data_IF_908970498594
#
_entry.id   IF_908970498594
#
_cell.length_a   1.000
_cell.length_b   1.000
_cell.length_c   1.000
_cell.angle_alpha   90.00
_cell.angle_beta   90.00
_cell.angle_gamma   90.00
#
_symmetry.space_group_name_H-M   'P 1'
#
loop_
_entity.id
_entity.type
_entity.pdbx_description
1 polymer ?
#
# COMPACT_ATOMS: atom_id res chain seq x y z
N UNK A 1 20.41 -18.99 -17.28
CA UNK A 1 20.86 -18.46 -18.96
C UNK A 1 19.53 -17.42 -19.02
N UNK A 2 18.59 -17.96 -19.27
CA UNK A 2 17.30 -17.14 -19.74
C UNK A 2 17.02 -15.61 -19.60
N UNK A 3 17.65 -15.19 -17.89
CA UNK A 3 18.22 -14.10 -17.51
C UNK A 3 18.96 -13.41 -17.78
N UNK A 4 20.12 -13.70 -19.00
CA UNK A 4 20.89 -13.26 -19.23
C UNK A 4 20.63 -12.42 -20.74
N UNK A 5 19.54 -12.93 -21.49
CA UNK A 5 19.18 -12.58 -22.17
C UNK A 5 18.18 -11.61 -22.21
N UNK A 6 18.10 -10.21 -22.49
CA UNK A 6 17.01 -9.51 -22.41
C UNK A 6 17.14 -7.98 -23.49
N UNK A 7 16.06 -7.71 -23.76
CA UNK A 7 16.50 -6.00 -24.69
C UNK A 7 16.57 -5.37 -23.80
N UNK A 8 17.83 -4.66 -24.62
CA UNK A 8 18.17 -3.15 -24.28
C UNK A 8 18.23 -2.39 -24.87
N UNK A 9 17.64 -1.40 -24.12
CA UNK A 9 16.51 0.09 -24.82
C UNK A 9 18.09 1.42 -24.12
N UNK A 10 18.38 2.13 -25.10
CA UNK A 10 19.19 3.40 -24.67
C UNK A 10 17.93 4.50 -24.44
N UNK A 11 17.79 5.02 -23.60
CA UNK A 11 16.77 6.27 -23.59
C UNK A 11 17.01 7.59 -22.21
N UNK A 12 16.87 8.57 -22.71
CA UNK A 12 17.01 9.93 -22.02
C UNK A 12 15.72 10.34 -21.66
N UNK A 13 15.13 9.97 -20.56
CA UNK A 13 13.78 10.62 -20.08
C UNK A 13 13.30 12.18 -20.10
N UNK A 14 14.68 12.68 -19.76
CA UNK A 14 14.86 14.32 -20.25
C UNK A 14 14.75 15.01 -21.08
N UNK A 15 15.41 14.29 -22.26
CA UNK A 15 15.15 14.41 -23.31
C UNK A 15 13.90 13.91 -24.36
N UNK A 16 13.35 12.93 -24.24
CA UNK A 16 11.80 12.39 -24.64
C UNK A 16 12.83 11.98 -25.64
N UNK A 17 13.87 10.84 -25.81
CA UNK A 17 13.88 9.89 -27.10
C UNK A 17 14.28 8.58 -26.13
N UNK A 18 14.13 7.52 -26.43
CA UNK A 18 14.38 6.68 -26.53
C UNK A 18 15.23 5.69 -28.36
N UNK A 19 16.14 4.83 -28.04
CA UNK A 19 16.00 3.99 -29.23
C UNK A 19 17.26 2.20 -28.89
N UNK A 20 16.84 1.77 -29.73
CA UNK A 20 17.47 0.57 -29.77
C UNK A 20 19.40 0.41 -30.11
N UNK A 21 19.46 1.03 -30.76
CA UNK A 21 21.10 1.32 -31.17
C UNK A 21 21.34 2.93 -31.03
N UNK A 22 22.32 2.90 -30.44
CA UNK A 22 23.37 4.31 -30.57
C UNK A 22 23.16 5.04 -31.62
N UNK A 23 23.80 4.42 -33.30
CA UNK A 23 23.97 4.79 -33.86
C UNK A 23 22.70 5.44 -34.62
N UNK A 24 21.57 5.08 -34.30
CA UNK A 24 20.18 5.67 -34.31
C UNK A 24 20.10 7.29 -33.86
N UNK A 25 19.06 8.22 -34.64
CA UNK A 25 19.06 9.63 -34.27
C UNK A 25 17.16 9.41 -34.04
N UNK A 26 16.68 9.72 -32.63
CA UNK A 26 15.56 9.50 -32.62
C UNK A 26 14.79 11.05 -31.51
N UNK A 27 13.63 11.33 -31.96
CA UNK A 27 13.27 12.40 -30.70
C UNK A 27 12.17 12.02 -30.21
N UNK A 28 12.04 10.49 -29.80
CA UNK A 28 10.77 10.40 -29.16
C UNK A 28 10.99 9.16 -28.65
N UNK A 29 10.06 8.59 -27.14
CA UNK A 29 10.24 7.46 -27.08
C UNK A 29 9.78 5.82 -27.53
N UNK A 30 8.91 6.00 -28.50
CA UNK A 30 8.11 5.05 -29.36
C UNK A 30 8.89 3.76 -29.15
N UNK A 31 10.52 4.15 -29.48
CA UNK A 31 11.65 2.17 -29.26
C UNK A 31 11.74 1.85 -27.94
N UNK A 32 11.15 2.39 -26.52
CA UNK A 32 10.93 2.07 -25.17
C UNK A 32 9.87 1.63 -25.09
N UNK A 33 8.28 2.48 -25.41
CA UNK A 33 7.13 1.89 -25.97
C UNK A 33 6.91 0.60 -26.30
N UNK A 34 7.47 0.33 -27.78
CA UNK A 34 7.41 -0.76 -28.10
C UNK A 34 7.85 -2.44 -27.81
N UNK A 35 9.22 -1.60 -27.13
CA UNK A 35 9.60 -2.92 -26.43
C UNK A 35 9.25 -3.58 -25.21
N UNK A 36 8.40 -2.49 -24.25
CA UNK A 36 7.25 -2.80 -23.29
C UNK A 36 6.64 -3.75 -23.77
N UNK A 37 5.89 -2.96 -25.11
CA UNK A 37 4.62 -3.68 -25.03
C UNK A 37 4.50 -5.26 -25.99
N UNK A 38 5.97 -5.57 -26.42
CA UNK A 38 6.24 -6.77 -27.06
C UNK A 38 7.08 -7.42 -26.28
N UNK A 39 7.57 -7.42 -25.16
CA UNK A 39 8.47 -8.12 -23.83
C UNK A 39 7.99 -8.08 -22.57
N UNK A 40 6.84 -7.33 -22.06
CA UNK A 40 6.33 -6.91 -20.77
C UNK A 40 4.99 -7.72 -21.12
N UNK A 41 4.46 -8.79 -20.50
CA UNK A 41 3.01 -9.35 -20.41
C UNK A 41 1.89 -9.10 -19.62
N UNK A 42 1.13 -9.11 -20.18
CA UNK A 42 -0.25 -8.03 -19.72
C UNK A 42 -0.26 -9.02 -18.63
N UNK A 43 -0.87 -8.19 -17.56
CA UNK A 43 -1.55 -8.56 -16.08
C UNK A 43 -2.44 -9.95 -16.35
N UNK A 44 -1.69 -10.89 -15.71
CA UNK A 44 -2.48 -12.28 -15.35
C UNK A 44 -3.99 -11.72 -14.70
N UNK A 45 -4.58 -12.55 -14.89
CA UNK A 45 -6.16 -12.75 -14.44
C UNK A 45 -7.36 -13.10 -14.93
N UNK A 46 -8.33 -13.45 -14.49
CA UNK A 46 -9.52 -13.89 -15.26
C UNK A 46 -10.33 -12.62 -14.57
N UNK A 47 -10.82 -11.65 -15.57
CA UNK A 47 -11.73 -10.33 -15.27
C UNK A 47 -13.17 -10.95 -14.92
N UNK A 48 -13.73 -11.99 -15.70
CA UNK A 48 -14.92 -12.68 -15.41
C UNK A 48 -15.04 -13.58 -14.13
N UNK A 49 -14.40 -14.22 -13.77
CA UNK A 49 -13.62 -15.17 -12.37
C UNK A 49 -14.67 -14.77 -10.85
N UNK A 50 -14.13 -15.06 -9.90
CA UNK A 50 -14.91 -14.73 -8.69
C UNK A 50 -13.77 -13.83 -8.30
N UNK A 51 -14.33 -12.57 -7.66
CA UNK A 51 -13.59 -11.42 -7.29
C UNK A 51 -12.22 -11.69 -6.01
N UNK A 52 -11.43 -11.63 -6.24
CA UNK A 52 -9.79 -11.54 -5.60
C UNK A 52 -9.01 -10.04 -5.61
N UNK A 53 -9.21 -9.44 -4.33
CA UNK A 53 -8.59 -8.13 -4.32
C UNK A 53 -7.93 -8.59 -2.56
N UNK A 54 -6.26 -8.55 -3.19
CA UNK A 54 -5.25 -8.66 -1.66
C UNK A 54 -5.00 -7.13 -1.72
N UNK A 55 -5.50 -6.85 -0.17
CA UNK A 55 -4.58 -4.93 0.30
C UNK A 55 -3.14 -6.08 0.47
N UNK A 56 -2.16 -4.81 -0.22
CA UNK A 56 -1.24 -4.60 -0.08
C UNK A 56 -0.53 -3.66 0.95
N UNK A 57 -1.16 -2.46 0.77
CA UNK A 57 -1.09 -1.50 2.08
C UNK A 57 -1.97 -0.73 2.38
N UNK A 58 -2.41 -0.19 3.29
CA UNK A 58 -3.02 0.71 3.85
C UNK A 58 -3.00 2.30 3.64
N UNK A 59 -4.25 2.68 3.77
CA UNK A 59 -4.23 4.28 3.77
C UNK A 59 -5.33 5.00 4.67
N UNK A 60 -5.47 6.32 5.10
CA UNK A 60 -6.47 6.64 5.76
C UNK A 60 -6.74 7.77 5.69
N UNK A 61 -8.31 8.37 5.82
CA UNK A 61 -8.57 9.81 5.57
C UNK A 61 -9.90 10.17 6.77
N UNK A 62 -9.61 11.02 7.00
CA UNK A 62 -10.66 11.46 7.87
C UNK A 62 -12.09 11.58 7.72
N UNK A 63 -12.01 11.37 6.33
CA UNK A 63 -13.79 11.68 5.83
C UNK A 63 -14.26 9.91 5.81
N UNK A 64 -13.68 9.20 5.09
CA UNK A 64 -13.72 7.74 5.05
C UNK A 64 -13.28 6.40 5.76
N UNK A 65 -12.21 6.65 6.81
CA UNK A 65 -11.50 6.58 7.33
C UNK A 65 -10.57 5.66 7.01
N UNK A 66 -10.19 4.52 7.35
CA UNK A 66 -8.90 3.42 6.54
C UNK A 66 -9.52 3.28 5.19
N UNK A 67 -8.67 2.88 4.47
CA UNK A 67 -8.62 2.61 3.02
C UNK A 67 -7.45 1.90 2.34
N UNK A 68 -8.40 0.57 1.96
CA UNK A 68 -7.08 -0.31 1.76
C UNK A 68 -6.21 -0.09 -0.10
N UNK A 69 -5.63 -0.57 0.12
CA UNK A 69 -4.89 -0.29 -1.61
C UNK A 69 -4.20 -2.04 -2.12
N UNK A 70 -4.48 -2.63 -3.14
CA UNK A 70 -4.54 -4.09 -3.44
C UNK A 70 -4.48 -4.06 -4.92
N UNK A 71 -4.54 -4.92 -5.34
CA UNK A 71 -3.98 -5.63 -6.97
C UNK A 71 -5.62 -6.53 -6.88
N UNK A 72 -6.21 -6.29 -7.65
CA UNK A 72 -7.22 -7.08 -8.34
C UNK A 72 -6.80 -8.21 -9.06
N UNK A 73 -6.21 -9.77 -8.31
CA UNK A 73 -5.94 -10.58 -9.24
C UNK A 73 -6.81 -11.78 -9.85
N UNK A 74 -8.27 -11.54 -9.71
CA UNK A 74 -9.21 -11.98 -10.21
C UNK A 74 -10.36 -11.42 -9.92
N UNK A 75 -11.75 -11.18 -10.95
CA UNK A 75 -12.52 -10.62 -10.93
C UNK A 75 -13.02 -9.60 -11.61
N UNK A 76 -14.01 -8.81 -10.94
CA UNK A 76 -14.38 -6.89 -10.95
C UNK A 76 -15.14 -6.82 -9.93
N UNK A 77 -14.94 -5.48 -9.41
CA UNK A 77 -15.29 -4.64 -8.14
C UNK A 77 -15.98 -3.41 -8.37
N UNK A 78 -17.25 -3.46 -7.55
CA UNK A 78 -17.58 -2.10 -7.98
C UNK A 78 -18.42 -1.40 -7.02
N UNK A 79 -18.29 0.22 -6.77
CA UNK A 79 -19.11 0.71 -5.71
C UNK A 79 -20.12 -0.08 -5.00
N UNK A 80 -20.77 -0.27 -3.97
CA UNK A 80 -21.54 -0.91 -3.21
C UNK A 80 -22.15 -2.49 -3.46
N UNK A 81 -20.90 -2.92 -3.50
CA UNK A 81 -20.35 -4.48 -4.11
C UNK A 81 -20.49 -4.74 -2.14
N UNK A 82 -21.70 -5.84 -2.44
CA UNK A 82 -21.09 -6.93 -1.19
C UNK A 82 -20.41 -7.36 -1.11
N UNK A 83 -19.05 -7.93 -0.19
CA UNK A 83 -17.95 -9.27 -0.63
C UNK A 83 -17.89 -9.60 1.32
N UNK A 84 -17.33 -10.58 0.58
CA UNK A 84 -16.37 -11.33 1.76
C UNK A 84 -14.83 -10.88 2.22
N UNK A 85 -14.63 -10.59 3.37
CA UNK A 85 -13.05 -10.38 3.89
C UNK A 85 -12.38 -11.70 4.33
N UNK A 86 -11.49 -11.90 4.15
CA UNK A 86 -10.72 -13.41 4.87
C UNK A 86 -9.55 -12.89 4.51
N UNK A 87 -8.79 -13.79 6.18
CA UNK A 87 -7.30 -12.75 6.19
C UNK A 87 -6.62 -14.60 6.13
N UNK A 88 -7.14 -15.37 4.98
CA UNK A 88 -6.12 -17.01 4.78
C UNK A 88 -7.31 -17.74 3.82
N UNK A 89 -6.68 -18.79 3.14
CA UNK A 89 -7.55 -19.39 2.87
C UNK A 89 -8.24 -20.19 3.71
N UNK A 90 -7.90 -20.95 5.13
CA UNK A 90 -8.80 -21.37 6.26
C UNK A 90 -8.85 -20.27 7.40
N UNK A 91 -9.44 -18.81 7.09
CA UNK A 91 -10.17 -18.52 7.71
C UNK A 91 -11.79 -17.96 7.56
N UNK A 92 -12.30 -17.75 8.64
CA UNK A 92 -13.41 -17.51 8.38
C UNK A 92 -14.07 -16.37 7.70
N UNK A 93 -14.88 -15.92 6.97
CA UNK A 93 -15.16 -15.11 6.23
C UNK A 93 -16.09 -14.14 7.20
N UNK A 94 -16.09 -12.63 7.00
CA UNK A 94 -16.23 -11.70 8.03
C UNK A 94 -17.26 -10.90 6.45
N UNK A 95 -18.43 -10.56 6.46
CA UNK A 95 -19.19 -9.49 5.23
C UNK A 95 -18.53 -8.11 5.02
N UNK A 96 -18.39 -7.51 4.49
CA UNK A 96 -18.59 -6.39 3.96
C UNK A 96 -19.08 -5.73 2.95
N UNK A 97 -18.77 -4.28 2.96
CA UNK A 97 -19.49 -3.26 1.29
C UNK A 97 -18.42 -2.72 1.59
N UNK A 98 -18.45 -2.55 0.05
CA UNK A 98 -17.36 -1.97 -0.70
C UNK A 98 -18.53 -0.62 -0.79
N UNK A 99 -17.82 0.71 0.19
CA UNK A 99 -18.64 2.46 -0.33
C UNK A 99 -18.02 2.86 -1.45
N UNK A 100 -16.38 2.71 -1.55
CA UNK A 100 -15.89 3.21 -3.11
C UNK A 100 -14.87 2.91 -3.65
N UNK A 101 -14.89 2.78 -5.50
CA UNK A 101 -13.86 2.37 -5.75
C UNK A 101 -12.57 3.27 -6.22
N UNK A 102 -11.21 3.50 -6.07
CA UNK A 102 -10.84 4.44 -6.73
C UNK A 102 -9.61 4.19 -7.51
N UNK A 103 -9.61 4.59 -8.53
CA UNK A 103 -8.01 3.85 -9.57
C UNK A 103 -7.23 5.27 -9.91
N UNK A 104 -5.99 4.87 -9.87
CA UNK A 104 -4.92 6.11 -10.17
C UNK A 104 -4.80 6.50 -12.04
N UNK A 105 -5.17 7.88 -11.80
CA UNK A 105 -4.73 8.40 -12.94
C UNK A 105 -3.61 9.36 -13.14
N UNK A 106 -2.67 8.88 -13.57
CA UNK A 106 -1.21 10.11 -13.25
C UNK A 106 -1.06 9.49 -11.42
N UNK A 107 -0.96 10.51 -11.17
CA UNK A 107 -1.03 10.87 -9.36
C UNK A 107 -1.71 10.89 -8.68
N UNK A 108 -2.98 11.57 -9.34
CA UNK A 108 -4.95 11.48 -8.96
C UNK A 108 -5.22 10.63 -8.50
N UNK A 109 -5.72 10.50 -7.44
CA UNK A 109 -7.12 8.96 -7.19
C UNK A 109 -8.10 9.67 -7.74
N UNK A 110 -8.98 8.83 -8.52
CA UNK A 110 -10.19 9.03 -9.42
C UNK A 110 -10.91 8.21 -8.82
N UNK A 111 -12.42 8.65 -8.53
CA UNK A 111 -13.61 7.11 -8.63
C UNK A 111 -13.55 7.02 -9.99
N UNK A 112 -13.86 5.34 -9.74
CA UNK A 112 -14.19 4.49 -10.70
C UNK A 112 -15.55 3.93 -10.60
N UNK A 113 -16.20 3.44 -11.70
CA UNK A 113 -17.49 2.58 -11.64
C UNK A 113 -17.31 1.13 -11.82
N UNK A 114 -16.34 0.74 -12.07
CA UNK A 114 -15.61 -0.67 -12.25
C UNK A 114 -14.01 -0.55 -12.24
N UNK A 115 -13.47 -1.87 -11.21
CA UNK A 115 -12.04 -2.37 -11.52
C UNK A 115 -12.29 -3.44 -12.07
N UNK A 116 -11.00 -4.31 -12.70
CA UNK A 116 -10.78 -5.76 -12.93
C UNK A 116 -9.39 -6.53 -12.50
N UNK A 117 -9.48 -7.23 -12.72
CA UNK A 117 -7.96 -8.20 -12.60
C UNK A 117 -6.99 -7.46 -13.29
N UNK A 118 -6.00 -7.29 -12.68
CA UNK A 118 -4.88 -6.73 -13.17
C UNK A 118 -4.97 -5.30 -12.70
N UNK A 119 -5.84 -4.14 -12.29
CA UNK A 119 -5.74 -3.06 -11.72
C UNK A 119 -5.36 -2.93 -10.39
N UNK A 120 -4.70 -1.68 -10.13
CA UNK A 120 -4.21 -1.46 -8.74
C UNK A 120 -5.39 -0.50 -7.94
N UNK A 121 -6.40 -1.21 -7.13
CA UNK A 121 -7.20 -0.25 -6.70
C UNK A 121 -7.18 0.39 -5.05
N UNK A 122 -7.77 1.56 -4.82
CA UNK A 122 -8.14 2.10 -3.18
C UNK A 122 -9.26 1.39 -3.04
N UNK A 123 -9.84 0.68 -2.40
CA UNK A 123 -11.63 0.69 -1.20
C UNK A 123 -11.73 0.99 -0.02
N UNK A 124 -12.62 1.64 0.06
CA UNK A 124 -12.78 1.62 1.43
C UNK A 124 -14.70 1.78 1.86
N UNK A 125 -15.09 1.74 3.14
CA UNK A 125 -16.40 0.81 3.64
C UNK A 125 -16.01 -0.62 4.52
N UNK A 126 -14.83 -0.56 4.41
CA UNK A 126 -14.53 -2.30 5.18
C UNK A 126 -13.78 -2.33 6.69
N UNK A 127 -14.61 -1.86 7.61
CA UNK A 127 -13.84 -1.71 8.79
C UNK A 127 -12.55 -2.75 9.57
N UNK A 128 -12.58 -3.45 9.36
CA UNK A 128 -11.43 -4.71 9.77
C UNK A 128 -10.54 -4.81 8.76
N UNK A 129 -10.14 -3.39 7.59
CA UNK A 129 -9.47 -3.94 6.61
C UNK A 129 -7.87 -3.98 7.28
N UNK A 130 -6.90 -4.95 6.88
CA UNK A 130 -5.40 -5.19 6.92
C UNK A 130 -4.89 -5.71 5.82
N UNK A 131 -3.94 -5.60 6.20
CA UNK A 131 -2.70 -5.94 5.00
C UNK A 131 -2.81 -7.56 4.89
N UNK A 132 -2.65 -7.80 3.86
CA UNK A 132 -2.39 -9.65 3.31
C UNK A 132 -4.14 -9.90 3.44
N UNK A 133 -4.84 -8.95 4.21
CA UNK A 133 -5.90 -9.73 3.72
C UNK A 133 -6.92 -9.77 2.25
N UNK A 134 -7.57 -10.56 1.89
CA UNK A 134 -8.23 -11.06 0.68
C UNK A 134 -9.81 -10.44 0.50
N UNK A 135 -10.34 -9.84 -0.40
CA UNK A 135 -11.50 -9.16 -0.46
C UNK A 135 -11.73 -10.44 -2.02
N UNK A 136 -13.15 -10.94 -1.36
CA UNK A 136 -13.25 -12.05 -2.18
C UNK A 136 -14.83 -11.66 -2.38
N UNK A 137 -15.21 -12.78 -3.79
CA UNK A 137 -16.57 -12.81 -3.85
C UNK A 137 -17.56 -13.33 -2.99
N UNK A 138 -18.63 -13.34 -2.69
CA UNK A 138 -19.54 -13.41 -1.49
C UNK A 138 -20.07 -15.09 -1.40
N UNK A 139 -20.23 -15.22 -3.17
CA UNK A 139 -20.93 -16.96 -3.14
C UNK A 139 -19.53 -17.61 -3.66
N UNK A 140 -19.05 -17.35 -3.81
CA UNK A 140 -17.34 -17.75 -4.30
C UNK A 140 -15.91 -17.41 -3.56
N UNK A 141 -15.92 -17.20 -2.22
CA UNK A 141 -15.06 -17.03 -1.69
C UNK A 141 -13.58 -17.61 -1.97
N UNK A 142 -12.09 -17.07 -2.27
CA UNK A 142 -10.95 -17.50 -2.52
C UNK A 142 -10.33 -16.86 -2.13
N UNK A 143 -9.77 -17.33 -0.98
CA UNK A 143 -8.66 -15.88 -0.31
C UNK A 143 -7.17 -16.56 -0.67
N UNK A 144 -6.26 -15.63 -0.92
CA UNK A 144 -4.99 -15.74 -1.62
C UNK A 144 -3.92 -16.20 -0.04
N UNK A 145 -2.73 -16.64 -0.15
CA UNK A 145 -2.11 -16.60 0.68
C UNK A 145 -2.16 -15.55 1.68
N UNK A 146 -1.74 -15.08 3.23
CA UNK A 146 -1.72 -13.62 3.62
C UNK A 146 -0.55 -13.56 3.36
N UNK A 147 -0.26 -11.94 3.09
CA UNK A 147 1.09 -11.98 2.77
C UNK A 147 1.60 -11.50 4.56
N UNK A 148 2.89 -12.04 4.79
CA UNK A 148 3.53 -11.84 5.96
C UNK A 148 4.67 -10.14 5.94
N UNK A 149 4.25 -9.55 7.06
CA UNK A 149 5.02 -8.62 7.22
C UNK A 149 5.92 -8.85 8.13
N UNK A 150 7.03 -8.33 8.17
CA UNK A 150 8.26 -8.33 9.14
C UNK A 150 8.09 -7.87 10.26
N UNK A 151 8.12 -8.34 11.32
CA UNK A 151 8.58 -7.97 12.67
C UNK A 151 9.14 -6.85 12.89
N UNK A 152 9.15 -5.83 14.01
CA UNK A 152 9.98 -4.76 14.20
C UNK A 152 11.16 -5.51 14.75
N UNK A 153 12.84 -5.31 14.38
CA UNK A 153 13.64 -5.61 14.99
C UNK A 153 14.79 -4.59 15.87
N UNK A 154 13.93 -3.38 16.00
CA UNK A 154 14.45 -2.30 16.53
C UNK A 154 13.14 -1.47 17.54
N UNK A 155 13.89 -1.21 18.87
CA UNK A 155 12.65 -0.56 19.60
C UNK A 155 13.67 0.71 20.79
N UNK A 156 13.15 1.63 20.53
CA UNK A 156 13.41 2.91 21.10
C UNK A 156 12.43 3.57 22.02
N UNK A 157 13.11 4.27 23.13
CA UNK A 157 11.72 4.76 24.01
C UNK A 157 12.17 6.35 23.38
N UNK A 158 10.33 6.91 23.37
CA UNK A 158 10.16 8.11 22.89
C UNK A 158 9.44 8.85 24.24
N UNK A 159 10.16 9.57 24.74
CA UNK A 159 10.21 10.56 26.10
C UNK A 159 9.79 11.98 25.70
N UNK A 160 8.89 12.74 26.50
CA UNK A 160 8.44 13.85 26.47
C UNK A 160 10.23 14.60 27.14
N UNK A 161 10.38 15.95 26.79
CA UNK A 161 11.90 16.55 27.25
C UNK A 161 11.54 16.92 28.44
N UNK A 162 12.07 16.25 29.81
CA UNK A 162 11.76 16.96 30.98
C UNK A 162 12.81 17.35 31.90
N UNK A 163 14.06 17.93 30.94
CA UNK A 163 15.41 19.17 30.94
C UNK A 163 14.41 20.38 31.57
N UNK A 164 15.45 21.35 32.36
CA UNK A 164 15.19 22.97 32.00
C UNK A 164 15.30 23.34 31.09
N UNK A 165 15.18 23.00 29.71
CA UNK A 165 15.05 23.51 28.70
C UNK A 165 13.99 22.65 27.35
N UNK A 166 13.12 22.20 28.63
CA UNK A 166 12.21 21.68 27.88
C UNK A 166 11.00 22.82 27.50
N UNK A 167 10.29 23.00 26.24
CA UNK A 167 9.31 23.49 25.64
C UNK A 167 9.89 25.17 25.11
N UNK A 168 11.35 25.32 25.06
CA UNK A 168 12.26 26.41 24.63
C UNK A 168 11.97 26.27 22.99
N UNK A 169 12.40 24.85 22.01
CA UNK A 169 11.99 24.78 20.87
C UNK A 169 11.20 23.46 20.58
N UNK A 170 10.53 23.18 19.50
CA UNK A 170 9.55 22.44 19.08
C UNK A 170 8.32 22.65 19.62
N UNK A 171 7.17 22.59 18.57
CA UNK A 171 5.81 23.41 18.86
C UNK A 171 5.02 21.84 19.29
N UNK A 172 5.45 20.42 19.16
CA UNK A 172 4.58 19.29 19.57
C UNK A 172 5.60 18.25 20.42
N UNK A 173 5.46 19.17 21.63
CA UNK A 173 6.69 18.26 22.54
C UNK A 173 5.41 17.68 23.93
N UNK A 174 4.33 17.89 24.02
CA UNK A 174 3.72 17.30 25.05
C UNK A 174 3.41 15.58 24.72
N UNK A 175 3.55 14.73 26.13
CA UNK A 175 2.81 13.23 25.88
C UNK A 175 1.75 13.17 24.89
N UNK A 176 0.75 13.79 25.14
CA UNK A 176 -0.79 13.93 24.07
C UNK A 176 0.06 14.29 22.79
N UNK A 177 0.25 14.96 22.77
CA UNK A 177 0.73 15.29 21.13
C UNK A 177 1.45 13.99 20.21
N UNK A 178 2.60 13.51 21.18
CA UNK A 178 3.62 12.59 20.76
C UNK A 178 2.70 11.04 20.98
N UNK A 179 1.89 10.70 21.48
CA UNK A 179 0.88 9.93 21.90
C UNK A 179 -0.12 9.93 20.21
N UNK A 180 -0.87 11.15 20.52
CA UNK A 180 -1.71 11.23 19.24
C UNK A 180 -1.34 11.02 17.74
N UNK A 181 0.50 11.70 17.43
CA UNK A 181 1.39 11.31 16.49
C UNK A 181 1.60 9.93 15.88
N UNK A 182 1.49 9.27 17.34
CA UNK A 182 2.08 7.78 17.20
C UNK A 182 0.73 6.79 16.75
N UNK A 183 -0.17 7.10 17.21
CA UNK A 183 -1.34 6.89 17.00
C UNK A 183 -1.96 6.91 15.64
N UNK A 184 -1.87 8.12 15.60
CA UNK A 184 -2.30 8.26 13.55
C UNK A 184 -0.86 7.55 12.54
N UNK A 185 0.33 7.13 12.59
CA UNK A 185 1.01 6.47 12.11
C UNK A 185 0.49 5.00 12.23
N UNK A 186 0.04 4.56 13.25
CA UNK A 186 -0.13 2.90 13.26
C UNK A 186 -1.30 2.85 12.56
N UNK A 187 -1.90 4.20 11.95
CA UNK A 187 -3.46 3.20 11.61
C UNK A 187 -2.68 2.70 9.74
N UNK A 188 -1.74 3.59 9.46
CA UNK A 188 -1.13 3.23 8.32
C UNK A 188 0.36 2.45 7.97
N UNK A 189 1.17 2.67 8.84
CA UNK A 189 2.32 1.99 9.02
C UNK A 189 2.20 0.90 10.16
N UNK A 190 2.14 -0.70 9.28
CA UNK A 190 1.93 -1.82 9.86
C UNK A 190 3.24 -2.24 10.87
N UNK A 191 4.12 -1.94 10.51
CA UNK A 191 5.94 -2.08 10.81
C UNK A 191 5.83 -1.46 12.17
N UNK A 192 5.14 -0.61 12.19
CA UNK A 192 5.24 0.16 13.63
C UNK A 192 4.77 -0.84 15.02
N UNK A 193 5.02 -0.64 15.70
CA UNK A 193 4.58 -1.31 17.14
C UNK A 193 4.62 -0.18 17.93
N UNK A 194 4.21 0.34 18.94
CA UNK A 194 3.83 1.32 19.57
C UNK A 194 3.03 0.43 20.96
N UNK A 195 3.77 0.66 22.44
CA UNK A 195 3.60 -0.22 23.58
C UNK A 195 3.89 1.01 24.74
N UNK A 196 2.74 0.78 25.59
CA UNK A 196 2.41 1.86 26.47
C UNK A 196 3.35 1.14 27.67
N UNK A 197 3.75 1.83 28.12
CA UNK A 197 5.04 1.49 29.38
C UNK A 197 4.57 1.72 30.87
N UNK A 198 3.03 2.02 31.39
CA UNK A 198 2.97 2.31 32.62
C UNK A 198 2.96 3.89 32.81
N UNK A 199 4.02 4.46 31.90
CA UNK A 199 4.23 5.92 32.26
C UNK A 199 3.42 6.88 31.36
N UNK A 200 2.64 7.86 31.46
CA UNK A 200 2.18 8.66 30.25
C UNK A 200 2.92 9.10 29.60
N UNK A 201 4.36 9.71 29.90
CA UNK A 201 4.99 10.79 29.05
C UNK A 201 5.76 10.25 28.33
N UNK A 202 5.96 8.09 28.59
CA UNK A 202 6.85 7.43 28.23
C UNK A 202 6.16 6.46 27.08
N UNK A 203 6.72 5.92 25.82
CA UNK A 203 6.41 5.34 24.57
C UNK A 203 7.62 4.13 24.25
N UNK A 204 7.51 3.10 24.02
CA UNK A 204 8.18 1.94 23.51
C UNK A 204 7.31 1.90 22.35
N UNK A 205 8.81 2.74 21.51
CA UNK A 205 8.08 2.83 19.97
C UNK A 205 9.06 1.28 18.77
N UNK A 206 8.82 0.10 18.55
CA UNK A 206 9.78 -0.96 18.03
C UNK A 206 9.52 -0.50 16.15
N UNK A 207 10.58 -0.57 15.69
CA UNK A 207 10.12 -0.34 14.09
C UNK A 207 11.41 -1.04 13.37
N UNK A 208 11.21 -1.12 11.83
CA UNK A 208 12.31 -2.25 10.91
C UNK A 208 13.95 -1.70 11.32
N UNK A 209 13.68 -0.50 11.85
CA UNK A 209 15.26 0.11 11.90
C UNK A 209 15.32 1.07 12.04
N UNK A 210 16.49 1.30 12.60
CA UNK A 210 17.28 3.40 12.95
C UNK A 210 16.31 3.97 11.87
N UNK A 211 16.46 4.31 10.61
CA UNK A 211 15.84 4.83 9.99
C UNK A 211 14.61 5.10 9.58
N UNK A 212 13.71 3.98 9.62
CA UNK A 212 12.76 3.58 10.02
C UNK A 212 12.15 4.75 10.90
N UNK A 213 12.31 4.59 12.65
CA UNK A 213 12.19 5.47 13.57
C UNK A 213 12.47 6.73 13.21
N UNK A 214 13.51 7.41 12.93
CA UNK A 214 14.40 8.53 12.83
C UNK A 214 13.38 9.45 11.85
N UNK A 215 12.89 8.75 11.26
CA UNK A 215 12.00 9.39 10.31
C UNK A 215 10.59 9.54 10.83
N UNK A 216 10.43 9.18 11.97
CA UNK A 216 9.16 9.46 12.84
C UNK A 216 9.41 10.44 12.96
N UNK A 217 10.43 10.75 14.21
CA UNK A 217 10.67 12.32 14.90
C UNK A 217 10.86 13.64 13.97
#
# INVERSE_FOLDING_TARGET
>A
DEQLDFPVVYASALNGFAMLDMSEKTDNMRALFETVLKHVPSPAGDPDGPLQLQISALDYSSFVGRIGVGRITNGRIKPGQSVVVMTGPDSTPKTGRINQVLGFQGLSRVLVDEAQAGDIVLINGIEDIGIGVTICDRENPQALPMLKVDEPTLTMTFQVNSSPLAGTEGKFVTSRQIRDRLTKELLTNVALRVEDTGDADVFRVSGRGELHLTILL
#
